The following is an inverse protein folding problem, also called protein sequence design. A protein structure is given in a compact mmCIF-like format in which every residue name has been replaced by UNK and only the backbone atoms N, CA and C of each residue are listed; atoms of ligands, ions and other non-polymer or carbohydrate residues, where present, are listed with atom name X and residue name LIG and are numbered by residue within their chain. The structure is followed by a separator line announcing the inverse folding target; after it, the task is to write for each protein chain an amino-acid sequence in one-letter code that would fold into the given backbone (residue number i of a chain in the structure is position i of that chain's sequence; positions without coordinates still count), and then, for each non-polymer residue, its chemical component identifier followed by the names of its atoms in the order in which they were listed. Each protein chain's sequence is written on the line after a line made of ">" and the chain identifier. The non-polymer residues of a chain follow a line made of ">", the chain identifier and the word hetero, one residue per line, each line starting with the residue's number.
data_IF_774514560574
#
_entry.id   IF_774514560574
#
_cell.length_a   1.000
_cell.length_b   1.000
_cell.length_c   1.000
_cell.angle_alpha   90.00
_cell.angle_beta   90.00
_cell.angle_gamma   90.00
#
_symmetry.space_group_name_H-M   'P 1'
#
loop_
_entity.id
_entity.type
_entity.pdbx_description
1 polymer ?
#
# COMPACT_ATOMS: atom_id res chain seq x y z
N UNK A 1 -16.38 -21.93 29.91
CA UNK A 1 -16.79 -20.66 29.62
C UNK A 1 -15.89 -20.27 31.29
N UNK A 2 -15.05 -19.55 30.61
CA UNK A 2 -14.35 -18.97 31.42
C UNK A 2 -14.36 -16.98 30.85
N UNK A 3 -15.76 -16.37 31.93
CA UNK A 3 -15.49 -15.48 31.83
C UNK A 3 -14.38 -14.12 32.22
N UNK A 4 -13.40 -13.84 31.24
CA UNK A 4 -12.28 -13.30 31.84
C UNK A 4 -12.48 -11.46 31.33
N UNK A 5 -12.76 -11.05 33.06
CA UNK A 5 -12.81 -9.62 33.38
C UNK A 5 -11.79 -8.94 32.66
N UNK A 6 -12.28 -8.28 31.94
CA UNK A 6 -11.24 -7.22 31.35
C UNK A 6 -11.25 -6.56 32.64
N UNK A 7 -10.16 -6.01 32.94
CA UNK A 7 -9.45 -4.72 34.23
C UNK A 7 -9.43 -3.98 32.90
N UNK A 8 -9.91 -2.72 33.59
CA UNK A 8 -9.84 -1.39 32.86
C UNK A 8 -8.47 -0.42 33.98
N UNK A 9 -7.36 -0.49 33.27
CA UNK A 9 -6.70 0.31 33.80
C UNK A 9 -6.68 1.83 33.98
N UNK A 10 -6.84 2.03 35.39
CA UNK A 10 -7.16 3.26 35.96
C UNK A 10 -5.61 4.14 35.44
N UNK A 11 -6.47 5.64 35.03
CA UNK A 11 -5.24 6.19 34.13
C UNK A 11 -4.50 6.92 35.23
N UNK A 12 -3.16 6.26 35.35
CA UNK A 12 -2.00 6.40 35.97
C UNK A 12 -1.15 7.58 35.54
N UNK A 13 -0.39 8.28 35.88
CA UNK A 13 0.58 9.62 35.35
C UNK A 13 1.86 8.10 34.78
N UNK A 14 1.66 7.77 33.47
CA UNK A 14 2.64 7.02 33.50
C UNK A 14 3.19 7.41 31.68
N UNK A 15 4.02 6.58 31.28
CA UNK A 15 4.73 7.02 30.14
C UNK A 15 3.78 6.99 29.16
N UNK A 16 3.31 7.76 27.92
CA UNK A 16 3.02 7.47 27.25
C UNK A 16 2.89 6.05 25.96
N UNK A 17 1.86 5.64 25.47
CA UNK A 17 2.07 4.43 25.19
C UNK A 17 2.16 4.55 23.50
N UNK A 18 2.90 4.22 22.81
CA UNK A 18 2.70 4.11 20.94
C UNK A 18 3.17 2.77 20.43
N UNK A 19 1.72 2.71 19.78
CA UNK A 19 1.60 1.48 18.94
C UNK A 19 1.75 2.27 17.11
N UNK A 20 3.28 0.98 17.44
CA UNK A 20 3.99 1.43 16.17
C UNK A 20 3.62 0.84 14.96
N UNK A 21 3.01 0.11 14.26
CA UNK A 21 2.71 -0.58 13.27
C UNK A 21 3.69 -0.34 12.03
N UNK A 22 4.48 -1.59 12.19
CA UNK A 22 5.40 -1.21 10.68
C UNK A 22 5.31 -2.05 9.11
N UNK A 23 4.22 -3.31 9.66
CA UNK A 23 4.10 -3.92 8.37
C UNK A 23 3.96 -4.99 8.61
N UNK A 24 3.67 -6.04 7.52
CA UNK A 24 5.00 -6.42 6.59
C UNK A 24 4.18 -5.66 5.50
N UNK A 25 4.76 -4.81 4.45
CA UNK A 25 3.89 -5.18 2.53
C UNK A 25 2.97 -6.24 2.70
N UNK A 26 1.72 -5.57 2.04
CA UNK A 26 0.89 -6.95 1.62
C UNK A 26 0.27 -7.75 2.46
N UNK A 27 0.24 -7.17 3.61
CA UNK A 27 -0.44 -8.33 4.91
C UNK A 27 -1.63 -7.45 5.50
N UNK A 28 -2.57 -6.59 4.78
CA UNK A 28 -3.44 -6.40 4.68
C UNK A 28 -3.33 -4.53 5.77
N UNK A 29 -2.61 -4.07 5.34
CA UNK A 29 -1.96 -2.85 6.36
C UNK A 29 -2.81 -1.52 5.15
N UNK A 30 -3.48 -1.40 4.42
CA UNK A 30 -4.00 -0.70 3.65
C UNK A 30 -5.70 -0.38 4.06
N UNK A 31 -5.76 -1.82 4.39
CA UNK A 31 -6.95 -2.05 5.40
C UNK A 31 -7.34 -1.47 6.50
N UNK A 32 -6.04 -1.87 7.36
CA UNK A 32 -5.80 -1.65 8.56
C UNK A 32 -5.80 0.45 8.53
N UNK A 33 -4.76 0.92 7.80
CA UNK A 33 -4.75 2.46 8.05
C UNK A 33 -5.90 3.18 6.95
N UNK A 34 -6.74 2.34 6.56
CA UNK A 34 -8.10 3.02 5.72
C UNK A 34 -8.99 3.01 7.06
N UNK A 35 -9.26 2.08 7.45
CA UNK A 35 -10.02 1.86 8.83
C UNK A 35 -9.66 2.87 9.78
N UNK A 36 -8.43 3.10 10.49
CA UNK A 36 -8.29 4.01 11.01
C UNK A 36 -8.42 5.29 10.97
N UNK A 37 -8.09 5.87 9.55
CA UNK A 37 -8.30 7.10 9.31
C UNK A 37 -9.81 7.26 8.78
N UNK A 38 -10.54 6.72 8.64
CA UNK A 38 -12.31 6.66 8.54
C UNK A 38 -12.71 7.16 9.82
N UNK A 39 -12.24 6.12 10.78
CA UNK A 39 -12.75 6.48 11.99
C UNK A 39 -12.35 6.97 13.45
N UNK A 40 -10.98 8.50 12.67
CA UNK A 40 -10.30 8.85 13.64
C UNK A 40 -11.30 9.52 14.82
N UNK A 41 -12.11 9.94 14.90
CA UNK A 41 -12.81 10.65 15.59
C UNK A 41 -13.46 9.64 16.79
N UNK A 42 -13.97 8.55 16.46
CA UNK A 42 -14.38 7.40 17.29
C UNK A 42 -12.99 7.00 17.96
N UNK A 43 -11.94 6.69 17.33
CA UNK A 43 -10.84 6.43 18.12
C UNK A 43 -10.39 7.50 18.61
N UNK A 44 -10.66 9.10 18.91
CA UNK A 44 -10.13 9.76 19.58
C UNK A 44 -11.20 10.02 20.95
N UNK A 45 -12.70 9.79 20.96
CA UNK A 45 -13.04 9.38 21.94
C UNK A 45 -12.81 7.98 22.51
N UNK A 46 -12.56 7.14 22.18
CA UNK A 46 -11.90 6.27 22.77
C UNK A 46 -10.31 6.57 23.87
N UNK A 47 -10.15 7.22 23.61
CA UNK A 47 -8.94 7.83 24.09
C UNK A 47 -7.56 7.34 23.00
N UNK A 48 -7.64 6.93 21.63
CA UNK A 48 -6.36 6.89 20.98
C UNK A 48 -6.09 7.89 19.88
N UNK A 49 -4.95 8.00 19.78
CA UNK A 49 -4.59 9.53 18.58
C UNK A 49 -4.10 8.14 17.62
N UNK A 50 -4.80 8.45 16.32
CA UNK A 50 -3.94 8.22 15.12
C UNK A 50 -3.72 9.36 14.44
N UNK A 51 -1.88 9.71 14.80
CA UNK A 51 -1.23 10.83 14.06
C UNK A 51 -1.47 11.44 12.77
N UNK A 52 -1.25 12.56 12.65
CA UNK A 52 -1.30 13.59 11.36
C UNK A 52 -2.79 13.60 10.81
N UNK A 53 -3.06 14.54 9.91
CA UNK A 53 -4.50 14.62 9.06
C UNK A 53 -5.07 13.80 8.17
N UNK A 54 -3.43 13.12 7.59
CA UNK A 54 -3.86 12.62 5.91
C UNK A 54 -2.68 11.37 6.15
N UNK A 55 -2.57 10.16 5.12
CA UNK A 55 -2.33 9.33 5.08
C UNK A 55 -0.92 9.59 4.65
N UNK A 56 -0.65 11.11 3.52
CA UNK A 56 0.60 11.31 3.23
C UNK A 56 1.42 12.11 4.44
N UNK A 57 0.98 12.25 5.67
CA UNK A 57 1.51 13.05 6.53
C UNK A 57 2.59 11.63 7.35
N UNK A 58 1.83 10.84 7.73
CA UNK A 58 2.78 9.66 8.42
C UNK A 58 3.34 8.82 7.18
N UNK A 59 3.00 9.10 5.82
CA UNK A 59 3.61 8.91 4.69
C UNK A 59 5.48 9.21 4.89
N UNK A 60 5.30 11.03 4.28
CA UNK A 60 6.35 11.94 4.57
C UNK A 60 7.44 11.58 5.93
N UNK A 61 6.78 12.01 6.86
CA UNK A 61 7.47 11.40 8.65
C UNK A 61 8.28 9.88 8.51
N UNK A 62 7.64 8.45 7.68
CA UNK A 62 8.64 7.62 7.32
C UNK A 62 9.47 7.97 6.73
N UNK A 63 9.42 8.25 5.70
CA UNK A 63 10.47 8.74 4.82
C UNK A 63 11.88 9.89 5.47
N UNK A 64 10.97 10.80 5.96
CA UNK A 64 11.93 11.64 6.73
C UNK A 64 13.44 10.45 7.47
N UNK A 65 12.61 10.12 8.50
CA UNK A 65 13.33 9.42 9.41
C UNK A 65 14.06 8.11 9.00
N UNK A 66 13.76 7.42 7.95
CA UNK A 66 14.04 6.56 6.79
C UNK A 66 15.41 7.02 6.16
N UNK A 67 15.28 8.52 5.55
CA UNK A 67 16.30 8.78 5.23
C UNK A 67 15.98 8.34 3.75
N UNK A 68 15.05 8.39 3.07
CA UNK A 68 14.68 8.02 1.80
C UNK A 68 15.06 9.09 1.27
N UNK A 69 16.17 8.94 0.23
CA UNK A 69 16.60 10.13 -0.72
C UNK A 69 15.96 10.78 -1.47
N UNK A 70 15.51 12.23 -2.02
CA UNK A 70 15.26 12.61 -3.17
C UNK A 70 16.33 13.65 -3.50
N UNK A 71 16.68 13.88 -4.99
CA UNK A 71 17.14 15.03 -5.47
C UNK A 71 16.50 16.05 -5.69
N UNK A 72 15.55 15.99 -5.79
CA UNK A 72 14.58 17.23 -5.73
C UNK A 72 14.16 17.93 -4.42
N UNK A 73 14.72 19.16 -4.22
CA UNK A 73 15.18 19.87 -3.20
C UNK A 73 13.84 20.28 -3.10
N UNK A 74 12.46 20.54 -3.49
CA UNK A 74 11.50 20.89 -2.77
C UNK A 74 10.81 19.43 -2.22
N UNK A 75 11.26 18.47 -2.57
CA UNK A 75 10.32 17.15 -1.97
C UNK A 75 11.39 16.82 -0.54
N UNK A 76 12.59 17.26 -0.70
CA UNK A 76 14.05 17.28 0.89
C UNK A 76 13.38 17.81 1.68
N UNK A 77 13.12 19.54 1.13
CA UNK A 77 12.41 20.16 2.14
C UNK A 77 10.60 19.69 3.14
N UNK A 78 9.94 19.24 1.97
CA UNK A 78 8.80 18.57 2.60
C UNK A 78 8.89 17.33 3.46
N UNK A 79 10.09 16.97 3.61
CA UNK A 79 10.21 15.70 4.27
C UNK A 79 11.21 16.32 6.06
N UNK A 80 11.95 16.88 5.61
CA UNK A 80 12.60 17.61 6.58
C UNK A 80 11.69 17.59 7.99
N UNK A 81 11.36 17.02 9.15
CA UNK A 81 11.11 17.42 10.41
C UNK A 81 10.08 16.75 10.83
N UNK A 82 9.31 16.12 9.62
CA UNK A 82 7.70 15.60 10.06
C UNK A 82 8.50 14.45 10.74
N UNK A 83 9.12 13.38 10.73
CA UNK A 83 8.80 12.60 11.70
C UNK A 83 9.28 13.26 13.59
N UNK A 84 9.70 14.33 13.54
CA UNK A 84 9.73 15.00 14.71
C UNK A 84 8.97 15.73 15.23
N UNK A 85 7.60 16.25 14.32
CA UNK A 85 6.22 16.32 14.48
C UNK A 85 5.41 15.76 14.54
N UNK A 86 5.16 14.56 14.14
CA UNK A 86 4.72 13.44 14.35
C UNK A 86 5.02 12.43 16.15
N UNK A 87 6.06 12.95 16.40
CA UNK A 87 6.70 12.38 17.48
C UNK A 87 5.91 13.10 18.45
N UNK A 88 6.20 14.76 18.27
CA UNK A 88 5.23 15.24 19.49
C UNK A 88 3.90 15.41 19.71
N UNK A 89 3.80 15.50 18.28
CA UNK A 89 1.94 14.84 18.40
C UNK A 89 2.10 13.44 19.32
N UNK A 90 2.44 12.50 19.21
CA UNK A 90 2.74 11.31 20.11
C UNK A 90 2.72 11.44 21.39
N UNK A 91 3.76 11.98 21.83
CA UNK A 91 3.99 12.07 22.87
C UNK A 91 3.40 12.84 23.53
N UNK A 92 2.76 14.25 23.04
CA UNK A 92 2.44 15.00 23.81
C UNK A 92 0.43 14.83 24.63
N UNK A 93 0.12 13.41 23.73
CA UNK A 93 -0.93 12.79 23.85
C UNK A 93 -1.28 12.17 25.33
N UNK A 94 -2.48 12.66 25.84
CA UNK A 94 -3.12 12.31 27.21
C UNK A 94 -3.74 11.15 27.21
N UNK A 95 -4.11 10.56 26.37
CA UNK A 95 -5.10 9.56 25.72
C UNK A 95 -4.47 7.98 26.21
N UNK A 96 -5.56 7.12 25.99
CA UNK A 96 -5.10 5.59 26.23
C UNK A 96 -3.73 5.36 25.36
N UNK A 97 -3.21 6.15 24.42
CA UNK A 97 -2.27 5.47 23.38
C UNK A 97 -2.47 6.24 21.52
N UNK A 98 -0.95 6.62 21.16
CA UNK A 98 -0.75 6.96 19.77
C UNK A 98 -0.71 6.04 18.82
N UNK A 99 -1.27 5.83 17.26
CA UNK A 99 -1.17 4.94 16.66
C UNK A 99 -1.02 4.99 15.32
N UNK A 100 0.53 4.28 15.32
CA UNK A 100 1.46 5.04 14.20
C UNK A 100 1.42 4.16 13.30
N UNK A 101 1.00 4.05 11.73
CA UNK A 101 0.98 2.53 11.22
C UNK A 101 1.24 2.89 9.47
N UNK A 102 2.45 2.64 9.45
CA UNK A 102 3.10 2.76 8.16
C UNK A 102 4.32 1.92 7.70
N UNK A 103 3.96 1.05 6.95
CA UNK A 103 4.55 -0.43 6.51
C UNK A 103 5.86 0.37 5.85
N UNK A 104 6.36 1.15 5.40
CA UNK A 104 7.38 1.52 5.03
C UNK A 104 8.52 1.19 6.44
N UNK A 105 8.24 1.46 7.82
CA UNK A 105 8.81 1.43 9.16
C UNK A 105 9.38 -0.34 8.36
N UNK A 106 8.98 -1.13 7.66
CA UNK A 106 9.69 -2.31 7.70
C UNK A 106 10.99 -2.79 6.99
N UNK A 107 11.39 -1.56 6.70
CA UNK A 107 12.34 -1.31 5.71
C UNK A 107 13.84 -0.71 6.44
N UNK A 108 13.60 -0.46 8.03
CA UNK A 108 14.50 0.23 8.25
C UNK A 108 15.52 -0.69 8.72
N UNK A 109 16.87 -0.52 8.55
CA UNK A 109 18.14 -1.31 9.25
C UNK A 109 17.90 -1.02 11.06
N UNK A 110 19.09 -1.30 11.56
CA UNK A 110 19.64 -1.50 13.18
C UNK A 110 19.73 0.05 13.46
N UNK A 111 20.43 0.86 12.57
CA UNK A 111 20.69 2.28 12.72
C UNK A 111 18.97 3.26 12.68
N UNK A 112 18.41 3.01 11.99
CA UNK A 112 16.75 3.64 11.55
C UNK A 112 16.03 3.37 12.34
N UNK A 113 16.03 1.93 13.02
CA UNK A 113 15.30 1.65 13.90
C UNK A 113 15.41 2.42 15.31
N UNK A 114 17.04 2.20 15.96
CA UNK A 114 17.63 2.72 16.70
C UNK A 114 17.66 4.17 16.66
N UNK A 115 17.25 4.99 15.95
CA UNK A 115 17.21 6.19 15.65
C UNK A 115 15.70 6.67 15.79
N UNK A 116 14.47 5.83 15.43
CA UNK A 116 13.15 6.06 15.46
C UNK A 116 13.10 5.88 17.30
N UNK A 117 13.62 4.34 17.90
CA UNK A 117 13.35 3.87 19.35
C UNK A 117 13.67 5.25 20.04
N UNK A 118 14.70 5.79 19.94
CA UNK A 118 15.68 6.77 20.56
C UNK A 118 14.73 7.97 20.36
N UNK A 119 14.19 8.41 19.07
CA UNK A 119 12.54 9.43 19.78
C UNK A 119 11.53 9.39 20.61
N UNK A 120 11.32 7.83 20.64
CA UNK A 120 10.29 7.47 20.87
C UNK A 120 10.73 6.83 22.83
N UNK A 121 12.20 7.36 23.13
CA UNK A 121 12.51 6.80 24.79
C UNK A 121 11.58 7.54 26.11
N UNK A 122 10.74 8.25 25.30
CA UNK A 122 9.70 9.10 26.62
C UNK A 122 8.50 7.94 26.81
N UNK A 123 7.95 7.21 25.77
CA UNK A 123 6.50 6.53 25.22
C UNK A 123 7.39 5.15 25.65
N UNK A 124 5.80 3.79 25.96
CA UNK A 124 6.14 2.73 25.76
C UNK A 124 5.53 2.57 24.65
N UNK A 125 6.37 2.08 23.64
CA UNK A 125 6.46 1.20 22.73
C UNK A 125 5.81 -0.01 22.31
N UNK A 126 4.85 -0.33 21.58
CA UNK A 126 4.70 -1.34 21.15
C UNK A 126 4.29 -1.53 19.63
N UNK A 127 5.60 -2.30 19.25
CA UNK A 127 6.00 -2.61 17.88
C UNK A 127 4.96 -3.78 17.58
N UNK A 128 4.24 -3.42 15.82
CA UNK A 128 2.99 -3.98 15.26
C UNK A 128 3.35 -4.77 14.54
N UNK A 129 3.72 -6.55 14.02
CA UNK A 129 4.02 -6.66 12.83
C UNK A 129 3.12 -7.55 12.02
N UNK A 130 2.50 -7.18 11.06
CA UNK A 130 1.33 -8.39 10.35
C UNK A 130 2.35 -8.99 9.71
N UNK A 131 1.50 -9.90 9.68
CA UNK A 131 2.21 -11.38 8.62
C UNK A 131 1.05 -11.97 7.71
N UNK A 132 1.81 -12.34 6.24
CA UNK A 132 0.66 -13.36 5.68
C UNK A 132 1.43 -14.01 5.09
N UNK A 133 0.75 -15.17 4.45
CA UNK A 133 1.21 -16.45 3.43
C UNK A 133 1.69 -15.98 2.14
N UNK A 134 3.26 -16.31 2.33
CA UNK A 134 3.45 -16.14 1.45
C UNK A 134 3.21 -16.36 -0.17
N UNK A 135 2.44 -17.50 -0.15
CA UNK A 135 1.97 -17.91 -1.47
C UNK A 135 0.44 -17.00 -2.15
N UNK A 136 0.19 -16.10 -1.52
CA UNK A 136 -0.32 -15.19 -1.58
C UNK A 136 0.02 -13.87 -2.05
N UNK A 137 1.31 -13.45 -0.98
CA UNK A 137 2.11 -12.66 -1.12
C UNK A 137 2.15 -12.32 -2.20
N UNK A 138 3.34 -13.03 -2.77
CA UNK A 138 4.11 -12.88 -4.24
C UNK A 138 3.17 -12.17 -5.66
N UNK A 139 2.05 -13.12 -5.72
CA UNK A 139 1.48 -12.68 -6.50
C UNK A 139 1.16 -11.09 -6.60
N UNK A 140 0.66 -10.83 -5.37
CA UNK A 140 0.33 -9.10 -4.85
C UNK A 140 1.37 -8.57 -4.52
N UNK A 141 2.65 -8.86 -4.86
CA UNK A 141 3.57 -7.79 -4.79
C UNK A 141 4.05 -7.40 -5.97
N UNK A 142 4.06 -8.46 -7.06
CA UNK A 142 4.15 -8.13 -8.37
C UNK A 142 3.21 -7.06 -9.02
N UNK A 143 1.76 -7.40 -8.06
CA UNK A 143 0.74 -6.55 -9.06
C UNK A 143 1.15 -4.70 -8.25
N UNK A 144 1.54 -5.05 -7.30
CA UNK A 144 2.22 -3.87 -6.69
C UNK A 144 3.31 -2.96 -7.12
N UNK A 145 4.09 -3.83 -8.41
CA UNK A 145 5.26 -3.39 -8.75
C UNK A 145 5.04 -2.64 -9.65
N UNK A 146 4.19 -3.81 -10.86
CA UNK A 146 3.50 -2.77 -12.08
C UNK A 146 2.93 -1.93 -11.81
N UNK A 147 1.59 -1.77 -10.86
CA UNK A 147 0.84 -0.53 -10.64
C UNK A 147 2.02 0.67 -10.00
N UNK A 148 3.06 0.53 -9.81
CA UNK A 148 4.27 1.48 -9.50
C UNK A 148 5.40 1.73 -10.80
N UNK A 149 5.11 1.34 -11.58
CA UNK A 149 5.85 1.44 -12.63
C UNK A 149 7.14 0.45 -13.04
N UNK A 150 6.83 -0.87 -12.43
CA UNK A 150 7.70 -2.01 -12.67
C UNK A 150 7.57 -2.47 -14.18
N UNK A 151 8.14 -3.15 -14.65
CA UNK A 151 8.78 -3.28 -16.21
C UNK A 151 8.50 -4.71 -16.15
N UNK A 152 9.01 -5.50 -14.99
CA UNK A 152 9.76 -6.94 -14.92
C UNK A 152 8.09 -8.11 -15.18
N UNK A 153 8.44 -8.90 -16.01
CA UNK A 153 7.75 -9.75 -16.41
C UNK A 153 7.40 -10.76 -15.28
N UNK A 154 6.37 -11.58 -15.08
CA UNK A 154 5.56 -12.25 -13.63
C UNK A 154 6.68 -13.08 -13.26
N UNK A 155 6.92 -14.45 -14.77
CA UNK A 155 8.15 -14.99 -14.57
C UNK A 155 9.44 -14.93 -14.04
N UNK A 156 9.92 -13.68 -14.65
CA UNK A 156 11.03 -13.36 -14.09
C UNK A 156 11.19 -12.90 -12.02
N UNK A 157 9.98 -12.32 -12.07
CA UNK A 157 9.61 -11.75 -10.68
C UNK A 157 9.46 -12.95 -9.84
N UNK A 158 8.86 -13.84 -10.16
CA UNK A 158 8.61 -15.14 -9.11
C UNK A 158 10.28 -16.15 -8.93
N UNK A 159 10.82 -16.28 -10.52
CA UNK A 159 11.87 -16.83 -9.92
C UNK A 159 13.26 -15.87 -9.35
N UNK A 160 12.71 -14.87 -9.47
CA UNK A 160 14.13 -13.71 -8.53
C UNK A 160 13.27 -13.94 -7.37
N UNK A 161 12.26 -13.84 -6.93
CA UNK A 161 11.51 -14.74 -5.61
C UNK A 161 12.00 -15.73 -4.97
N UNK A 162 12.13 -16.88 -5.52
CA UNK A 162 12.22 -18.20 -4.95
C UNK A 162 14.18 -18.28 -5.00
N UNK A 163 14.95 -17.07 -6.08
CA UNK A 163 16.52 -17.16 -5.87
C UNK A 163 16.50 -16.57 -4.20
N UNK A 164 15.72 -15.43 -4.21
CA UNK A 164 15.81 -14.67 -2.61
C UNK A 164 15.17 -15.96 -1.75
N UNK A 165 14.71 -16.71 -1.65
CA UNK A 165 14.43 -17.73 -0.55
C UNK A 165 15.57 -18.68 -0.83
N UNK A 166 16.24 -19.00 -1.24
CA UNK A 166 16.66 -20.37 -1.59
C UNK A 166 18.88 -20.03 -1.43
N UNK A 167 18.73 -18.32 -1.93
CA UNK A 167 20.00 -17.86 -1.32
C UNK A 167 20.36 -17.40 0.40
N UNK A 168 20.94 -17.96 1.05
CA UNK A 168 21.45 -17.69 2.30
C UNK A 168 22.36 -16.76 2.53
N UNK A 169 22.70 -16.12 1.38
CA UNK A 169 23.67 -14.97 1.82
C UNK A 169 23.14 -13.67 0.67
N UNK A 170 24.16 -12.80 1.12
CA UNK A 170 23.97 -11.32 0.41
C UNK A 170 24.77 -11.44 -0.63
N UNK A 171 24.48 -11.80 -1.74
CA UNK A 171 24.84 -11.19 -3.22
C UNK A 171 24.70 -10.03 -3.19
N UNK A 172 25.53 -8.72 -3.12
CA UNK A 172 25.54 -7.85 -3.88
C UNK A 172 24.90 -7.12 -4.69
N UNK A 173 25.09 -7.98 -5.84
CA UNK A 173 24.21 -8.15 -6.93
C UNK A 173 22.65 -9.11 -7.41
N UNK A 174 21.91 -9.10 -6.27
CA UNK A 174 20.54 -9.52 -6.42
C UNK A 174 19.60 -8.36 -7.23
N UNK A 175 18.77 -9.09 -7.84
CA UNK A 175 18.42 -8.60 -8.90
C UNK A 175 16.95 -7.52 -8.13
N UNK A 176 16.32 -6.79 -8.45
CA UNK A 176 15.45 -5.68 -8.34
C UNK A 176 14.72 -6.14 -7.50
N UNK A 177 13.79 -7.27 -7.92
CA UNK A 177 13.05 -8.44 -7.65
C UNK A 177 13.05 -8.88 -5.78
N UNK A 178 14.49 -9.04 -6.28
CA UNK A 178 14.70 -10.13 -5.04
C UNK A 178 14.85 -9.18 -3.61
N UNK A 179 15.82 -7.79 -3.60
CA UNK A 179 16.23 -6.70 -3.27
C UNK A 179 14.47 -6.53 -2.37
N UNK A 180 13.68 -5.93 -3.65
CA UNK A 180 12.69 -5.79 -2.72
C UNK A 180 11.94 -6.98 -2.33
N UNK A 181 12.05 -8.07 -2.42
CA UNK A 181 10.72 -9.16 -1.87
C UNK A 181 11.20 -9.34 -0.48
N UNK A 182 13.07 -9.18 0.12
CA UNK A 182 13.95 -9.03 0.90
C UNK A 182 13.59 -8.42 1.72
N UNK A 183 13.08 -6.78 1.43
CA UNK A 183 13.18 -5.67 1.91
C UNK A 183 11.41 -5.55 2.88
N UNK A 184 10.60 -6.20 1.78
CA UNK A 184 9.34 -6.56 2.19
C UNK A 184 8.61 -7.19 3.16
N UNK A 185 9.45 -8.88 3.12
CA UNK A 185 8.51 -9.70 3.73
C UNK A 185 9.61 -10.75 4.39
N UNK A 186 11.02 -9.89 4.39
CA UNK A 186 11.55 -10.96 5.54
C UNK A 186 11.26 -10.56 6.91
N UNK A 187 10.76 -11.21 7.69
CA UNK A 187 9.50 -11.32 8.77
C UNK A 187 11.65 -11.15 9.73
N UNK A 188 11.90 -12.64 9.95
CA UNK A 188 13.54 -12.87 10.52
C UNK A 188 14.25 -11.69 10.49
N UNK A 189 14.33 -10.94 9.57
CA UNK A 189 15.14 -9.76 9.69
C UNK A 189 14.48 -8.39 10.63
N UNK A 190 13.29 -8.22 10.15
CA UNK A 190 12.00 -7.65 10.81
C UNK A 190 12.51 -7.48 12.51
N UNK A 191 12.48 -9.22 12.91
CA UNK A 191 12.36 -9.25 14.03
C UNK A 191 14.02 -9.28 14.91
N UNK A 192 15.17 -9.53 14.18
CA UNK A 192 16.22 -9.38 14.21
C UNK A 192 16.75 -7.66 14.48
N UNK A 193 16.06 -6.64 13.93
CA UNK A 193 16.30 -5.48 14.19
C UNK A 193 15.31 -4.97 15.37
N UNK A 194 14.32 -4.96 15.63
CA UNK A 194 13.44 -4.67 16.33
C UNK A 194 13.11 -5.38 17.40
N UNK A 195 13.38 -6.83 17.89
CA UNK A 195 13.53 -7.04 19.14
C UNK A 195 14.21 -6.85 20.52
N UNK A 196 15.27 -6.36 19.87
CA UNK A 196 17.08 -6.37 20.76
C UNK A 196 16.21 -4.75 21.25
N UNK A 197 15.58 -4.05 20.58
CA UNK A 197 15.31 -2.58 20.64
C UNK A 197 14.21 -2.40 21.48
N UNK A 198 13.01 -3.21 21.36
CA UNK A 198 11.86 -2.63 22.15
C UNK A 198 11.30 -4.21 23.44
N UNK A 199 12.57 -5.19 23.01
CA UNK A 199 12.04 -6.23 24.16
C UNK A 199 10.67 -7.23 23.34
N UNK A 200 10.88 -8.57 23.23
CA UNK A 200 10.13 -9.64 22.71
C UNK A 200 8.56 -9.57 23.23
N UNK A 201 8.45 -9.16 24.24
CA UNK A 201 7.21 -9.29 24.39
C UNK A 201 6.27 -7.64 24.15
N UNK A 202 6.79 -6.60 24.26
CA UNK A 202 6.69 -5.42 22.98
C UNK A 202 6.43 -5.68 21.66
N UNK A 203 6.68 -6.93 20.74
CA UNK A 203 6.66 -6.88 19.33
C UNK A 203 5.84 -7.73 19.05
N UNK A 204 4.67 -7.33 18.66
CA UNK A 204 3.61 -7.95 18.34
C UNK A 204 3.13 -8.80 17.12
N UNK A 205 3.27 -10.05 17.30
CA UNK A 205 2.75 -10.52 15.38
C UNK A 205 1.76 -11.03 15.16
N UNK A 206 0.63 -10.54 14.35
CA UNK A 206 -0.66 -10.23 13.76
C UNK A 206 -0.80 -11.39 12.30
N UNK A 207 -1.06 -12.36 12.78
CA UNK A 207 -1.71 -13.23 11.28
C UNK A 207 -2.85 -12.54 10.42
N UNK A 208 -2.65 -12.49 9.06
CA UNK A 208 -3.37 -11.95 8.42
C UNK A 208 -4.32 -12.88 8.41
N UNK A 209 -5.99 -13.30 8.23
CA UNK A 209 -6.65 -14.51 8.36
C UNK A 209 -6.72 -14.79 6.94
N UNK A 210 -6.80 -16.11 6.55
CA UNK A 210 -7.01 -16.89 5.59
C UNK A 210 -8.27 -16.39 4.22
N UNK A 211 -7.73 -16.10 2.88
CA UNK A 211 -9.07 -15.76 2.26
C UNK A 211 -10.28 -16.71 2.46
N UNK A 212 -11.43 -16.17 2.63
CA UNK A 212 -12.53 -16.29 2.54
C UNK A 212 -12.77 -16.49 3.98
N UNK A 213 -12.19 -15.47 5.15
CA UNK A 213 -12.88 -15.62 6.61
C UNK A 213 -13.18 -14.28 6.63
N UNK A 214 -13.61 -13.93 7.96
CA UNK A 214 -14.49 -12.89 7.63
C UNK A 214 -13.49 -11.95 7.43
N UNK A 215 -14.20 -10.81 6.71
CA UNK A 215 -12.94 -9.55 6.61
C UNK A 215 -12.84 -8.82 7.77
N UNK A 216 -13.73 -8.74 8.74
CA UNK A 216 -13.33 -7.74 10.09
C UNK A 216 -12.10 -8.76 11.18
N UNK A 217 -11.98 -9.79 10.90
CA UNK A 217 -11.13 -10.45 11.67
C UNK A 217 -9.64 -10.21 12.08
N UNK A 218 -9.15 -9.52 10.65
CA UNK A 218 -7.57 -9.09 11.14
C UNK A 218 -7.58 -8.06 11.84
N UNK A 219 -8.79 -6.57 11.93
CA UNK A 219 -9.06 -5.72 12.64
C UNK A 219 -9.14 -6.54 14.01
N UNK A 220 -10.24 -7.26 14.42
CA UNK A 220 -10.61 -8.00 15.64
C UNK A 220 -9.03 -8.03 16.56
N UNK A 221 -8.13 -8.77 15.42
CA UNK A 221 -6.64 -9.07 16.16
C UNK A 221 -6.05 -8.24 16.30
N UNK A 222 -5.98 -7.17 15.34
CA UNK A 222 -4.99 -5.67 15.83
C UNK A 222 -6.05 -4.88 16.79
N UNK A 223 -6.77 -4.44 17.14
CA UNK A 223 -7.69 -3.83 18.40
C UNK A 223 -7.39 -4.57 19.33
N UNK A 224 -7.39 -6.15 19.48
CA UNK A 224 -7.22 -6.59 20.84
C UNK A 224 -5.70 -6.53 21.23
N UNK A 225 -4.53 -5.96 20.50
CA UNK A 225 -3.58 -5.05 21.09
C UNK A 225 -3.40 -3.93 21.52
N UNK A 226 -4.32 -2.85 20.85
CA UNK A 226 -4.57 -1.67 20.98
C UNK A 226 -4.88 -1.52 22.34
N UNK A 227 -6.45 -2.94 22.79
CA UNK A 227 -7.10 -2.83 23.50
C UNK A 227 -8.10 -2.14 23.68
N UNK A 228 -8.25 -1.48 22.55
CA UNK A 228 -9.56 -0.84 21.67
C UNK A 228 -11.02 -1.78 21.26
N UNK A 229 -12.19 -1.61 22.21
CA UNK A 229 -12.91 -2.12 21.49
C UNK A 229 -13.69 -2.11 19.79
N UNK A 230 -13.58 -3.89 19.62
CA UNK A 230 -13.52 -3.21 17.73
C UNK A 230 -14.60 -2.52 16.90
N UNK A 231 -15.51 -2.84 18.34
CA UNK A 231 -16.92 -1.89 17.66
C UNK A 231 -17.10 -0.56 17.57
N UNK A 232 -15.69 0.17 18.07
CA UNK A 232 -14.97 1.35 18.23
C UNK A 232 -15.07 2.27 16.60
N UNK A 233 -14.62 1.03 15.72
CA UNK A 233 -14.44 1.34 13.96
C UNK A 233 -15.07 0.91 13.59
N UNK A 234 -16.13 1.90 12.98
CA UNK A 234 -17.05 1.00 11.75
C UNK A 234 -15.94 0.73 10.43
N UNK A 235 -17.10 -0.94 10.17
CA UNK A 235 -16.44 -1.23 8.83
C UNK A 235 -16.81 -0.35 7.73
N UNK A 236 -15.63 0.07 6.42
CA UNK A 236 -15.82 0.56 5.73
C UNK A 236 -16.86 -0.10 4.31
N UNK A 237 -18.19 0.72 4.16
CA UNK A 237 -19.19 0.01 3.17
C UNK A 237 -18.82 -0.81 2.20
N UNK A 238 -17.66 -0.41 1.80
CA UNK A 238 -16.87 -1.06 0.36
C UNK A 238 -15.53 -1.21 0.23
N UNK A 239 -15.18 -2.35 0.32
CA UNK A 239 -13.91 -3.02 0.41
C UNK A 239 -13.62 -2.09 -0.88
N UNK A 240 -12.61 -1.10 -0.33
CA UNK A 240 -12.35 0.05 -1.65
C UNK A 240 -10.86 -0.58 -2.36
N UNK A 241 -10.43 -1.53 -1.87
CA UNK A 241 -8.53 -2.12 -2.16
C UNK A 241 -9.32 -3.57 -3.22
N UNK A 242 -9.90 -2.97 -4.73
CA UNK A 242 -9.58 -3.69 -5.34
C UNK A 242 -8.54 -4.51 -6.29
N UNK A 243 -8.16 -5.48 -5.82
CA UNK A 243 -6.82 -6.15 -6.68
C UNK A 243 -7.01 -6.20 -7.99
N UNK A 244 -6.17 -5.54 -8.98
CA UNK A 244 -6.13 -5.53 -10.01
C UNK A 244 -5.98 -7.29 -10.86
N UNK A 245 -6.75 -7.81 -11.28
CA UNK A 245 -6.42 -9.49 -12.44
C UNK A 245 -4.95 -9.31 -13.11
N UNK A 246 -4.97 -10.46 -13.49
CA UNK A 246 -3.90 -10.76 -14.21
C UNK A 246 -3.82 -10.03 -15.76
N UNK A 247 -4.53 -10.06 -16.41
CA UNK A 247 -4.74 -9.52 -17.57
C UNK A 247 -4.76 -8.31 -17.54
N UNK A 248 -5.14 -7.11 -16.58
CA UNK A 248 -5.11 -5.78 -15.95
C UNK A 248 -3.57 -5.51 -15.43
N UNK A 249 -3.16 -6.35 -14.44
CA UNK A 249 -1.49 -6.31 -14.43
C UNK A 249 -0.51 -6.40 -15.59
N UNK A 250 -0.58 -7.29 -16.37
CA UNK A 250 0.47 -7.87 -17.28
C UNK A 250 -0.05 -6.38 -18.49
N UNK A 251 -1.02 -5.77 -18.25
CA UNK A 251 -1.35 -4.49 -19.49
C UNK A 251 -0.70 -3.22 -18.56
N UNK A 252 -0.60 -3.42 -17.47
CA UNK A 252 0.01 -2.24 -17.25
C UNK A 252 1.69 -2.55 -16.73
N UNK A 253 1.70 -3.50 -16.78
CA UNK A 253 3.56 -3.64 -17.07
C UNK A 253 4.50 -3.32 -18.54
N UNK A 254 3.51 -3.91 -19.29
CA UNK A 254 3.37 -3.24 -20.88
C UNK A 254 3.41 -2.28 -21.73
N UNK A 255 2.55 -1.04 -20.76
CA UNK A 255 2.44 0.25 -20.80
C UNK A 255 3.64 0.44 -20.17
N UNK A 256 3.81 0.47 -18.86
CA UNK A 256 5.39 1.19 -18.15
C UNK A 256 6.50 0.95 -19.12
N UNK A 257 6.41 -0.01 -20.04
CA UNK A 257 7.73 0.09 -20.56
C UNK A 257 7.98 1.19 -21.57
N UNK A 258 7.22 1.27 -21.98
CA UNK A 258 6.99 3.11 -23.05
C UNK A 258 6.81 4.26 -22.56
N UNK A 259 6.08 3.98 -21.06
CA UNK A 259 6.10 5.32 -19.99
C UNK A 259 7.46 5.87 -19.74
N UNK A 260 7.79 7.19 -20.29
CA UNK A 260 9.25 8.38 -19.30
C UNK A 260 7.98 9.40 -18.99
N UNK A 261 7.50 9.22 -17.70
CA UNK A 261 6.59 10.32 -16.78
C UNK A 261 7.66 10.56 -15.36
N UNK A 262 7.63 11.57 -15.12
CA UNK A 262 7.76 11.93 -13.88
C UNK A 262 7.22 11.20 -13.03
N UNK A 263 7.84 11.67 -11.57
CA UNK A 263 7.27 10.25 -10.60
C UNK A 263 5.70 11.28 -10.32
N UNK A 264 5.49 12.60 -10.85
CA UNK A 264 4.25 13.13 -9.78
C UNK A 264 2.75 12.74 -10.97
N UNK A 265 3.64 12.95 -12.01
CA UNK A 265 2.29 12.30 -13.74
C UNK A 265 2.33 11.40 -13.52
N UNK A 266 2.97 10.50 -12.95
CA UNK A 266 2.84 8.81 -13.15
C UNK A 266 1.91 8.57 -12.23
N UNK A 267 1.98 9.50 -10.57
CA UNK A 267 0.85 9.23 -9.53
C UNK A 267 -0.07 9.71 -9.58
N UNK A 268 -0.04 10.79 -10.42
CA UNK A 268 -1.63 11.41 -11.24
C UNK A 268 -2.40 10.77 -12.07
N UNK A 269 -2.10 10.29 -13.12
CA UNK A 269 -2.58 9.91 -14.24
C UNK A 269 -2.50 8.37 -14.19
N UNK A 270 -1.46 7.69 -14.11
CA UNK A 270 -1.18 6.16 -14.35
C UNK A 270 -1.53 5.31 -12.82
N UNK A 271 -0.92 5.72 -11.63
CA UNK A 271 -0.97 5.22 -10.27
C UNK A 271 -2.71 5.04 -9.48
N UNK A 272 -3.41 6.34 -9.89
CA UNK A 272 -4.69 6.56 -9.18
C UNK A 272 -5.63 6.44 -10.40
N UNK A 273 -5.85 7.06 -11.69
CA UNK A 273 -6.96 7.20 -12.08
C UNK A 273 -6.32 5.40 -12.78
N UNK A 274 -5.27 5.13 -13.79
CA UNK A 274 -5.56 4.15 -14.76
C UNK A 274 -5.55 3.06 -13.81
N UNK A 275 -4.79 3.03 -13.02
CA UNK A 275 -4.65 1.38 -12.39
C UNK A 275 -5.67 0.97 -11.27
N UNK A 276 -6.10 2.15 -10.28
CA UNK A 276 -6.85 1.82 -9.02
C UNK A 276 -8.04 2.50 -9.80
N UNK A 277 -8.71 2.85 -10.25
CA UNK A 277 -9.92 3.55 -10.20
C UNK A 277 -10.71 2.50 -11.87
N UNK A 278 -9.90 2.78 -13.11
CA UNK A 278 -10.29 2.40 -14.35
C UNK A 278 -10.20 0.93 -14.26
N UNK A 279 -8.43 0.42 -14.34
CA UNK A 279 -8.46 -0.85 -14.46
C UNK A 279 -9.06 -2.08 -13.10
N UNK A 280 -8.80 -1.12 -11.95
CA UNK A 280 -9.57 -1.92 -10.79
C UNK A 280 -10.85 -2.27 -10.70
N UNK A 281 -12.28 -1.57 -11.53
CA UNK A 281 -12.84 -1.90 -12.16
C UNK A 281 -13.24 -3.17 -12.32
N UNK A 282 -12.48 -3.86 -13.10
CA UNK A 282 -12.26 -4.65 -13.65
C UNK A 282 -12.24 -5.97 -12.38
N UNK A 283 -11.30 -5.59 -11.59
CA UNK A 283 -10.91 -7.04 -11.04
C UNK A 283 -11.84 -8.29 -10.80
N UNK A 284 -13.42 -7.90 -10.52
CA UNK A 284 -14.55 -9.24 -10.77
C UNK A 284 -14.06 -10.08 -11.83
N UNK A 285 -13.98 -9.25 -13.30
CA UNK A 285 -14.09 -9.48 -14.32
C UNK A 285 -12.50 -10.97 -14.49
N UNK A 286 -11.71 -10.68 -14.54
CA UNK A 286 -10.41 -11.15 -14.03
C UNK A 286 -10.01 -12.41 -13.47
N UNK A 287 -9.33 -12.90 -14.21
CA UNK A 287 -8.58 -14.41 -13.20
C UNK A 287 -7.79 -13.48 -12.24
N UNK A 288 -7.75 -14.24 -10.91
CA UNK A 288 -6.73 -13.71 -9.99
C UNK A 288 -5.30 -14.14 -11.10
N UNK A 289 -4.34 -13.66 -10.08
CA UNK A 289 -2.73 -13.86 -10.05
C UNK A 289 -2.51 -15.20 -9.22
N UNK A 290 -2.28 -16.42 -10.06
CA UNK A 290 -2.06 -17.83 -9.26
C UNK A 290 -0.64 -17.91 -9.53
N UNK A 291 0.12 -18.72 -8.28
CA UNK A 291 1.65 -19.50 -8.80
C UNK A 291 1.20 -20.86 -9.29
N UNK A 292 2.50 -21.48 -9.88
CA UNK A 292 2.26 -22.62 -10.28
C UNK A 292 3.08 -23.63 -9.20
N UNK A 293 2.80 -24.91 -9.39
CA UNK A 293 3.35 -26.04 -8.28
C UNK A 293 4.98 -25.40 -7.88
N UNK A 294 5.99 -25.47 -8.45
CA UNK A 294 6.84 -24.87 -7.64
C UNK A 294 6.77 -23.85 -6.82
N UNK A 295 5.98 -22.43 -7.02
CA UNK A 295 6.35 -21.26 -6.95
C UNK A 295 5.64 -21.63 -5.66
N UNK A 296 4.57 -22.58 -5.19
CA UNK A 296 3.57 -22.84 -3.76
C UNK A 296 4.67 -23.62 -2.88
N UNK A 297 5.85 -24.12 -3.36
CA UNK A 297 6.79 -24.74 -2.68
C UNK A 297 7.69 -23.81 -2.53
N UNK A 298 8.16 -22.67 -2.89
CA UNK A 298 8.89 -22.00 -1.80
C UNK A 298 8.27 -21.18 -1.40
N UNK A 299 7.00 -20.93 -1.48
CA UNK A 299 6.13 -19.70 -1.04
C UNK A 299 6.03 -20.43 0.33
N UNK A 300 6.21 -22.43 1.00
CA UNK A 300 5.52 -22.95 1.95
C UNK A 300 6.79 -22.79 2.80
N UNK A 301 7.92 -23.22 2.20
CA UNK A 301 9.37 -22.87 2.54
C UNK A 301 9.74 -21.67 3.23
N UNK A 302 8.94 -20.17 2.59
CA UNK A 302 9.37 -18.95 3.56
C UNK A 302 8.27 -19.23 4.28
N UNK A 303 7.57 -19.49 4.31
CA UNK A 303 6.28 -19.49 5.48
C UNK A 303 6.81 -20.29 6.64
N UNK A 304 7.75 -21.18 6.27
CA UNK A 304 8.33 -22.20 7.31
C UNK A 304 9.73 -21.14 8.19
N UNK A 305 10.25 -20.61 7.14
CA UNK A 305 10.91 -19.73 7.74
C UNK A 305 10.60 -18.19 8.64
N UNK A 306 9.68 -18.30 8.43
CA UNK A 306 9.11 -17.06 9.13
C UNK A 306 8.79 -17.53 10.43
N UNK A 307 7.76 -18.48 10.26
CA UNK A 307 7.47 -19.34 11.41
C UNK A 307 8.43 -19.38 12.81
N UNK A 308 9.54 -20.23 12.57
CA UNK A 308 10.98 -20.19 12.53
C UNK A 308 11.41 -19.22 13.13
N UNK A 309 11.66 -18.04 12.43
CA UNK A 309 12.02 -17.17 12.94
C UNK A 309 11.25 -16.31 14.22
N UNK A 310 9.93 -16.28 14.09
CA UNK A 310 8.09 -15.81 15.23
C UNK A 310 9.09 -16.95 16.51
N UNK A 311 8.70 -17.98 15.98
CA UNK A 311 9.03 -18.75 17.06
C UNK A 311 10.58 -18.74 17.96
N UNK A 312 11.80 -18.40 17.58
CA UNK A 312 13.01 -18.31 18.41
C UNK A 312 12.87 -16.69 19.13
N UNK A 313 12.23 -15.90 18.54
CA UNK A 313 11.98 -14.53 19.15
C UNK A 313 11.09 -14.36 20.57
N UNK A 314 10.53 -15.66 20.40
CA UNK A 314 9.16 -15.65 21.65
C UNK A 314 8.60 -14.62 21.37
N UNK A 315 8.42 -13.77 20.45
CA UNK A 315 7.23 -13.06 20.26
C UNK A 315 5.58 -13.12 20.31
N UNK A 316 4.58 -12.56 20.88
CA UNK A 316 3.34 -12.95 21.13
C UNK A 316 2.80 -12.38 20.02
N UNK A 317 1.63 -14.16 19.53
CA UNK A 317 1.39 -13.83 17.94
C UNK A 317 -0.09 -14.11 18.23
N UNK A 318 -1.13 -13.02 17.88
CA UNK A 318 -2.30 -12.84 17.61
C UNK A 318 -3.09 -13.51 16.06
N UNK A 319 -3.73 -14.28 16.60
CA UNK A 319 -3.88 -15.07 15.77
C UNK A 319 -3.55 -16.64 15.46
N UNK A 320 -3.47 -17.15 14.38
CA UNK A 320 -2.60 -18.38 14.77
C UNK A 320 -1.58 -18.58 13.39
N UNK A 321 -0.42 -19.17 13.83
CA UNK A 321 0.83 -19.40 12.78
C UNK A 321 0.05 -20.37 11.58
N UNK A 322 -0.66 -20.96 11.89
CA UNK A 322 -1.31 -21.75 10.76
C UNK A 322 -2.02 -21.23 9.46
N UNK A 323 -2.10 -19.54 10.06
CA UNK A 323 -2.48 -19.06 8.85
C UNK A 323 -1.49 -18.28 7.55
N UNK A 324 -0.38 -19.09 7.99
CA UNK A 324 1.04 -18.82 6.92
C UNK A 324 0.87 -19.89 6.23
N UNK A 325 -0.29 -21.38 6.53
CA UNK A 325 -0.08 -22.61 5.77
C UNK A 325 -1.42 -22.59 5.22
N UNK A 326 -2.14 -21.50 5.21
CA UNK A 326 -3.75 -21.97 4.93
C UNK A 326 -3.97 -22.13 3.10
N UNK A 327 -2.54 -22.11 2.26
CA UNK A 327 -3.34 -22.26 1.18
C UNK A 327 -2.02 -23.88 0.95
N UNK A 328 -2.72 -25.04 1.03
CA UNK A 328 -2.08 -25.86 0.90
C UNK A 328 -2.04 -26.34 -0.67
N UNK A 329 -0.85 -26.95 -1.22
CA UNK A 329 -1.03 -27.37 -2.92
C UNK A 329 -1.73 -28.02 -2.94
N UNK A 330 -2.98 -28.30 -3.48
CA UNK A 330 -3.97 -28.54 -4.30
C UNK A 330 -3.20 -29.27 -5.44
N UNK A 331 -3.54 -30.33 -5.55
CA UNK A 331 -3.07 -31.83 -6.77
C UNK A 331 -2.90 -30.77 -8.21
N UNK A 332 -4.12 -29.97 -8.01
CA UNK A 332 -4.95 -28.98 -9.84
C UNK A 332 -3.93 -28.10 -9.70
N UNK A 333 -2.92 -27.59 -8.95
CA UNK A 333 -1.67 -26.25 -9.62
C UNK A 333 -1.18 -26.41 -10.91
N UNK A 334 -1.45 -25.85 -11.49
CA UNK A 334 -0.74 -25.80 -12.40
C UNK A 334 0.70 -25.59 -12.89
N UNK A 335 1.32 -27.17 -13.59
CA UNK A 335 3.02 -27.47 -13.61
C UNK A 335 3.88 -26.02 -14.56
N UNK A 336 2.88 -24.96 -15.15
CA UNK A 336 3.49 -23.58 -15.50
C UNK A 336 3.18 -22.25 -15.20
N UNK A 337 3.81 -21.07 -14.53
CA UNK A 337 3.36 -20.15 -14.13
C UNK A 337 1.92 -20.03 -15.10
N UNK A 338 1.11 -19.32 -14.39
CA UNK A 338 0.20 -18.83 -15.89
C UNK A 338 0.60 -17.55 -16.27
N UNK A 339 -0.29 -17.32 -17.62
CA UNK A 339 -0.14 -15.95 -18.17
C UNK A 339 -1.52 -15.77 -18.76
N UNK A 340 -1.78 -14.50 -18.24
CA UNK A 340 -2.61 -13.85 -18.95
C UNK A 340 -2.73 -13.84 -20.55
N UNK A 341 -4.09 -14.10 -20.93
CA UNK A 341 -4.28 -14.84 -22.62
C UNK A 341 -4.51 -12.96 -22.87
N UNK A 342 -4.08 -13.17 -24.13
CA UNK A 342 -3.89 -11.84 -25.36
C UNK A 342 -5.27 -11.26 -25.36
N UNK A 343 -6.04 -12.09 -25.99
CA UNK A 343 -7.24 -12.19 -25.44
C UNK A 343 -7.91 -10.68 -24.21
N UNK A 344 -7.51 -11.45 -23.09
CA UNK A 344 -7.78 -11.00 -21.85
C UNK A 344 -7.18 -9.80 -21.72
N UNK A 345 -5.79 -9.48 -22.03
CA UNK A 345 -5.08 -8.25 -22.35
C UNK A 345 -5.36 -7.13 -23.01
N UNK A 346 -6.29 -7.34 -24.19
CA UNK A 346 -7.05 -6.58 -25.19
C UNK A 346 -7.98 -6.27 -24.58
N UNK A 347 -9.32 -7.23 -23.68
CA UNK A 347 -9.96 -6.56 -23.71
C UNK A 347 -9.89 -5.43 -22.01
N UNK A 348 -8.67 -5.98 -21.36
CA UNK A 348 -8.28 -4.76 -20.56
C UNK A 348 -7.63 -3.38 -21.15
N UNK A 349 -7.01 -3.48 -21.53
CA UNK A 349 -6.61 -2.04 -23.18
C UNK A 349 -8.16 -1.31 -23.61
N UNK A 350 -8.92 -2.20 -24.18
CA UNK A 350 -10.16 -1.38 -24.42
C UNK A 350 -10.71 -0.37 -23.83
N UNK A 351 -11.37 -1.54 -22.13
CA UNK A 351 -11.53 -0.46 -21.25
C UNK A 351 -10.67 0.17 -20.66
N UNK A 352 -9.40 0.35 -21.01
CA UNK A 352 -8.23 1.57 -20.26
C UNK A 352 -8.53 2.31 -21.34
N UNK A 353 -8.54 2.41 -22.45
CA UNK A 353 -8.92 3.17 -23.17
C UNK A 353 -10.33 3.99 -23.10
N UNK A 354 -10.88 3.65 -23.09
CA UNK A 354 -12.21 4.60 -22.67
C UNK A 354 -12.37 4.86 -21.62
N UNK A 355 -11.75 4.43 -20.47
CA UNK A 355 -11.32 5.55 -19.24
C UNK A 355 -10.82 6.59 -19.33
N UNK A 356 -9.43 6.22 -19.93
CA UNK A 356 -8.35 7.25 -20.31
C UNK A 356 -8.79 8.47 -21.44
N UNK A 357 -10.08 8.16 -22.46
CA UNK A 357 -10.90 9.75 -22.84
C UNK A 357 -11.54 9.73 -22.24
N UNK A 358 -12.73 9.14 -21.27
CA UNK A 358 -13.34 9.88 -20.47
C UNK A 358 -12.57 10.92 -19.41
N UNK A 359 -11.19 10.07 -18.84
CA UNK A 359 -10.56 11.05 -17.60
C UNK A 359 -9.92 12.46 -18.65
N UNK A 360 -9.13 12.62 -19.85
CA UNK A 360 -8.40 13.71 -20.62
C UNK A 360 -10.03 14.41 -20.47
N UNK A 361 -11.36 14.11 -21.04
CA UNK A 361 -12.49 15.09 -21.67
C UNK A 361 -12.54 15.63 -19.83
N UNK A 362 -12.59 14.77 -18.67
CA UNK A 362 -12.52 15.67 -17.56
C UNK A 362 -11.60 16.76 -17.20
N UNK A 363 -10.83 16.35 -17.50
CA UNK A 363 -9.67 17.08 -17.09
C UNK A 363 -9.56 18.60 -18.17
N UNK A 364 -10.21 18.33 -19.31
CA UNK A 364 -10.64 19.50 -20.02
C UNK A 364 -11.73 20.14 -19.89
N UNK A 365 -12.81 19.80 -19.06
CA UNK A 365 -13.66 20.21 -18.64
C UNK A 365 -13.07 21.86 -17.77
N UNK A 366 -13.47 22.89 -17.57
CA UNK A 366 -13.26 23.53 -16.84
C UNK A 366 -14.10 23.59 -15.31
N UNK A 367 -13.21 23.80 -14.24
CA UNK A 367 -13.56 23.73 -13.02
C UNK A 367 -14.34 25.12 -12.74
N UNK A 368 -14.61 25.66 -13.16
CA UNK A 368 -15.10 26.78 -12.94
C UNK A 368 -16.62 27.07 -12.72
N UNK A 369 -17.46 26.01 -13.56
CA UNK A 369 -18.97 25.69 -13.31
C UNK A 369 -19.52 25.36 -11.93
N UNK A 370 -18.62 25.14 -11.46
CA UNK A 370 -18.98 24.65 -9.93
C UNK A 370 -18.22 25.08 -8.21
N UNK A 371 -19.12 26.08 -8.03
CA UNK A 371 -18.90 26.09 -6.35
C UNK A 371 -17.48 26.57 -5.96
N UNK A 372 -17.45 28.24 -5.99
CA UNK A 372 -16.45 28.49 -5.52
C UNK A 372 -16.00 28.87 -3.50
N UNK A 373 -16.53 28.17 -3.32
CA UNK A 373 -16.11 27.80 -2.07
C UNK A 373 -14.99 26.56 -1.74
N UNK A 374 -14.85 26.31 -2.81
CA UNK A 374 -13.76 24.44 -2.63
C UNK A 374 -12.87 25.04 -2.21
N UNK A 375 -12.03 24.66 -1.38
CA UNK A 375 -10.90 24.83 -0.34
C UNK A 375 -10.08 23.78 -1.52
N UNK A 376 -8.94 24.34 -2.08
CA UNK A 376 -8.46 23.49 -2.35
C UNK A 376 -6.97 22.30 -1.97
N UNK A 377 -7.46 21.70 -1.47
CA UNK A 377 -6.42 20.49 -0.30
C UNK A 377 -5.48 20.18 -0.90
N UNK A 378 -3.72 20.69 -0.76
CA UNK A 378 -2.61 19.75 -1.45
C UNK A 378 -2.42 18.41 -1.72
N UNK A 379 -3.41 17.48 -2.05
CA UNK A 379 -3.23 16.60 -3.16
C UNK A 379 -4.83 16.42 -3.78
N UNK A 380 -4.54 16.71 -5.13
CA UNK A 380 -5.26 16.26 -5.97
C UNK A 380 -5.55 14.41 -6.44
N UNK A 381 -6.20 14.21 -5.21
CA UNK A 381 -6.75 13.52 -6.02
C UNK A 381 -7.82 13.58 -6.30
N UNK A 382 -8.00 13.77 -6.85
CA UNK A 382 -9.39 14.09 -8.14
C UNK A 382 -10.24 13.38 -7.89
N UNK A 383 -11.40 13.66 -6.50
CA UNK A 383 -12.24 13.03 -6.48
C UNK A 383 -13.53 12.88 -8.06
N UNK A 384 -12.94 12.10 -8.51
CA UNK A 384 -14.31 11.78 -9.83
C UNK A 384 -15.37 11.21 -9.54
N UNK A 385 -16.65 11.36 -10.19
CA UNK A 385 -17.46 11.35 -9.66
C UNK A 385 -17.67 9.64 -10.00
N UNK A 386 -18.31 9.09 -9.26
CA UNK A 386 -19.00 7.30 -9.78
C UNK A 386 -19.78 7.23 -10.56
N UNK A 387 -19.15 7.35 -12.28
CA UNK A 387 -19.57 7.10 -13.83
C UNK A 387 -20.19 5.65 -13.43
N UNK A 388 -21.23 5.30 -13.71
CA UNK A 388 -21.18 3.95 -14.09
C UNK A 388 -20.75 3.99 -15.34
N UNK A 389 -19.44 2.96 -15.22
CA UNK A 389 -18.85 2.33 -16.76
C UNK A 389 -20.21 1.96 -17.42
N UNK A 390 -20.09 2.21 -18.55
CA UNK A 390 -20.94 1.32 -19.84
C UNK A 390 -20.57 0.14 -19.76
N UNK A 391 -21.78 -1.00 -19.73
CA UNK A 391 -21.26 -2.18 -20.12
C UNK A 391 -20.19 -2.26 -21.80
N UNK A 392 -19.36 -3.18 -21.43
CA UNK A 392 -18.39 -3.39 -22.61
C UNK A 392 -19.24 -3.96 -23.76
N UNK A 393 -19.67 -3.20 -24.54
CA UNK A 393 -20.34 -3.15 -25.94
C UNK A 393 -19.33 -3.08 -26.73
N UNK A 394 -18.68 -4.58 -27.18
CA UNK A 394 -17.58 -4.45 -28.55
C UNK A 394 -16.34 -4.16 -28.71
N UNK A 395 -15.68 -5.57 -28.48
CA UNK A 395 -14.31 -5.27 -29.36
C UNK A 395 -14.38 -5.25 -30.63
N UNK A 396 -14.28 -3.54 -30.80
CA UNK A 396 -13.75 -3.01 -32.23
C UNK A 396 -12.58 -2.59 -32.51
N UNK A 397 -12.07 -3.42 -33.27
CA UNK A 397 -10.72 -2.82 -33.99
C UNK A 397 -9.61 -3.53 -33.43
N UNK A 398 -9.18 -4.75 -32.69
CA UNK A 398 -8.14 -5.67 -32.36
C UNK A 398 -8.44 -6.85 -32.81
N UNK A 399 -7.96 -7.71 -33.35
CA UNK A 399 -8.02 -9.34 -34.02
C UNK A 399 -7.34 -9.78 -33.33
N UNK A 400 -6.92 -10.47 -31.95
CA UNK A 400 -6.23 -11.82 -32.04
C UNK A 400 -4.36 -11.83 -32.06
N UNK A 401 -3.67 -10.76 -33.34
CA UNK A 401 -1.82 -11.22 -33.43
C UNK A 401 -1.26 -10.60 -32.20
N UNK A 402 0.18 -11.10 -32.27
CA UNK A 402 1.28 -10.29 -31.12
C UNK A 402 0.96 -9.09 -31.79
N UNK A 403 0.73 -8.54 -32.57
CA UNK A 403 1.37 -7.00 -32.89
C UNK A 403 0.04 -6.16 -32.56
N UNK A 404 -1.17 -6.47 -31.90
CA UNK A 404 -2.30 -5.85 -31.48
C UNK A 404 -2.04 -5.83 -30.15
N UNK A 405 -1.90 -6.64 -29.55
CA UNK A 405 -1.24 -6.00 -28.28
C UNK A 405 -0.54 -5.01 -28.21
N UNK A 406 0.08 -5.17 -28.98
CA UNK A 406 1.56 -3.66 -29.26
C UNK A 406 0.97 -2.37 -29.72
N UNK A 407 0.04 -2.75 -30.71
CA UNK A 407 -0.64 -1.30 -30.92
C UNK A 407 -1.40 -1.12 -30.01
N UNK A 408 -2.20 -1.63 -29.09
CA UNK A 408 -3.29 -1.22 -28.09
C UNK A 408 -2.41 -0.85 -26.90
N UNK A 409 -0.97 -1.47 -26.33
CA UNK A 409 -0.16 -0.49 -25.85
C UNK A 409 0.07 0.65 -26.42
N UNK A 410 0.55 0.82 -27.83
CA UNK A 410 1.15 2.26 -27.98
C UNK A 410 -0.13 3.43 -28.00
N UNK A 411 -1.00 2.83 -28.01
CA UNK A 411 -2.04 3.84 -28.18
C UNK A 411 -2.93 4.13 -26.65
N UNK A 412 -2.52 3.52 -25.49
CA UNK A 412 -2.85 3.79 -24.41
C UNK A 412 -1.49 4.39 -24.15
N UNK A 413 -0.41 4.37 -24.26
CA UNK A 413 0.69 5.39 -24.18
C UNK A 413 0.35 6.83 -24.76
N UNK A 414 0.26 7.01 -25.76
CA UNK A 414 -0.27 8.52 -26.71
C UNK A 414 -1.72 9.00 -25.08
N UNK A 415 -2.67 7.44 -25.04
CA UNK A 415 -3.73 8.71 -24.28
C UNK A 415 -2.70 8.99 -22.98
N UNK A 416 -2.10 8.35 -22.50
CA UNK A 416 -1.66 8.52 -21.03
C UNK A 416 -0.67 9.95 -21.26
N UNK A 417 -0.06 10.01 -22.43
CA UNK A 417 0.28 11.50 -22.35
C UNK A 417 -0.41 12.43 -22.18
N UNK A 418 -1.34 12.15 -23.60
CA UNK A 418 -2.43 13.18 -23.32
C UNK A 418 -3.16 13.79 -22.54
N UNK A 419 -3.48 12.99 -21.92
CA UNK A 419 -4.04 13.02 -20.38
C UNK A 419 -3.18 13.48 -19.14
N UNK A 420 -1.52 13.80 -18.89
CA UNK A 420 -0.82 14.39 -19.02
C UNK A 420 -0.68 15.87 -19.30
N UNK A 421 -0.26 15.87 -20.71
CA UNK A 421 -0.41 16.96 -20.95
C UNK A 421 -1.94 18.04 -20.74
N UNK A 422 -3.12 17.25 -20.87
CA UNK A 422 -3.89 18.40 -20.31
C UNK A 422 -3.96 18.47 -18.93
N UNK A 423 -3.45 17.89 -18.18
CA UNK A 423 -3.00 18.18 -16.50
C UNK A 423 -2.64 19.46 -16.19
N UNK A 424 -1.45 19.82 -17.23
CA UNK A 424 -0.35 20.51 -16.95
C UNK A 424 -0.95 21.55 -17.40
N UNK A 425 -1.60 21.66 -18.69
CA UNK A 425 -2.13 22.77 -19.21
C UNK A 425 -2.99 23.48 -18.15
N UNK A 426 -4.06 22.33 -17.62
CA UNK A 426 -4.87 22.59 -16.21
C UNK A 426 -4.54 23.80 -15.13
N UNK A 427 -3.21 23.26 -14.91
CA UNK A 427 -2.48 23.73 -13.76
C UNK A 427 -2.05 24.98 -14.03
N UNK A 428 -2.14 25.68 -15.43
CA UNK A 428 -1.51 26.57 -15.57
C UNK A 428 -2.19 27.88 -15.32
N UNK A 429 -2.44 29.01 -14.31
CA UNK A 429 -2.82 30.43 -14.06
C UNK A 429 -3.18 31.15 -15.57
N UNK A 430 -4.33 31.13 -15.72
CA UNK A 430 -4.76 32.62 -17.08
C UNK A 430 -3.95 33.43 -17.27
N UNK A 431 -3.29 33.87 -18.14
CA UNK A 431 -2.38 35.24 -18.43
C UNK A 431 -2.58 36.41 -18.06
N UNK A 432 -4.51 36.37 -17.23
CA UNK A 432 -4.31 37.60 -16.77
C UNK A 432 -4.70 37.76 -14.75
N UNK A 433 -3.94 36.61 -14.68
CA UNK A 433 -4.42 36.62 -12.93
C UNK A 433 -2.70 37.27 -12.13
N UNK A 434 -1.78 37.67 -13.07
CA UNK A 434 -0.50 37.37 -12.42
C UNK A 434 -0.89 39.07 -11.78
N UNK A 435 -1.46 39.64 -12.20
CA UNK A 435 -1.50 41.30 -11.76
C UNK A 435 -2.38 41.69 -9.92
N UNK A 436 -3.47 41.08 -9.92
CA UNK A 436 -3.91 41.13 -8.60
C UNK A 436 -3.03 40.68 -7.11
N UNK A 437 -1.62 41.51 -7.17
CA UNK A 437 -1.45 41.63 -5.65
C UNK A 437 -2.42 42.53 -4.75
N UNK A 438 -2.91 41.46 -3.73
CA UNK A 438 -3.38 42.25 -2.85
C UNK A 438 -2.74 43.50 -2.29
N UNK A 439 -3.15 44.74 -2.32
CA UNK A 439 -3.37 45.66 -1.65
C UNK A 439 -3.60 45.94 0.18
N UNK A 440 -2.96 45.48 0.71
CA UNK A 440 -2.51 45.37 2.09
C UNK A 440 -3.13 46.70 2.40
N UNK A 441 -4.18 46.98 3.53
CA UNK A 441 -4.43 48.43 4.00
C UNK A 441 -3.35 49.00 4.60
N UNK A 442 -2.69 50.71 4.61
CA UNK A 442 -1.73 50.39 5.62
C UNK A 442 -2.66 51.11 6.75
N UNK A 443 -1.61 51.43 7.96
CA UNK A 443 -2.17 51.25 9.55
C UNK A 443 -3.15 52.12 10.00
#
# INVERSE_FOLDING_TARGET
>A
MSTGTWRIPLFGWGRPTVFLHIGAMKTGTTYLQGLLAANRERLAEAGYLFPGERWTDQSRAAADVLGFSTEDPRRKAALEGRWSEIVEEMLSYRGRGSIYSMEFMSFADTEQATRIMSSLKRARVEVIITVRDTVATIPAQWQTSCRNGGKVPYRRFVYGVRDAIESSGESGRAAKPVRLFRRTQDIERMLDVWVPLAGSQHVHVVTVPPRGADPSLLWRRFASILGVDPEVCEQPSEASNSSLGHASTELMRLVNKSLDLSSTDYTQIVKGPLARRILGSRASLEKPIGLHRRGHVFGVRWNRRMRAAIERHEVPVVGTLDDLDALKPGNDLPKRLPRAADADVLAAAVHARDGLLALRDEIGSDPRDEDPTRVVSDVHVLRLPRLPFPAVTHPGHWSGSDDEVGAAVRDLVALVNDCVAASQHAQVPAPGDRDRVPQVPAP
#
